data_IF_055183467538
#
_entry.id   IF_055183467538
#
_cell.length_a   1.000
_cell.length_b   1.000
_cell.length_c   1.000
_cell.angle_alpha   90.00
_cell.angle_beta   90.00
_cell.angle_gamma   90.00
#
_symmetry.space_group_name_H-M   'P 1'
#
loop_
_entity.id
_entity.type
_entity.pdbx_description
1 polymer ?
#
# COMPACT_ATOMS: atom_id res chain seq x y z
N UNK A 1 -1.21 -2.91 -18.89
CA UNK A 1 -2.07 -3.59 -20.15
C UNK A 1 -3.07 -4.33 -19.53
N UNK A 2 -4.13 -4.66 -20.03
CA UNK A 2 -5.25 -5.19 -19.74
C UNK A 2 -4.85 -6.83 -20.39
N UNK A 3 -4.36 -6.85 -21.82
CA UNK A 3 -4.22 -8.10 -22.50
C UNK A 3 -2.79 -7.87 -23.13
N UNK A 4 -2.10 -9.13 -23.97
CA UNK A 4 -1.14 -8.68 -25.29
C UNK A 4 -1.53 -8.47 -26.39
N UNK A 5 -0.93 -7.20 -26.84
CA UNK A 5 -1.20 -6.83 -27.59
C UNK A 5 -1.54 -7.78 -29.01
N UNK A 6 -2.23 -7.93 -29.70
CA UNK A 6 -2.18 -8.70 -31.06
C UNK A 6 -1.49 -8.25 -31.98
N UNK A 7 -0.99 -9.71 -32.64
CA UNK A 7 0.29 -9.88 -33.58
C UNK A 7 -0.51 -9.38 -34.95
N UNK A 8 0.07 -8.28 -35.92
CA UNK A 8 -0.19 -7.87 -36.83
C UNK A 8 0.15 -8.41 -38.32
N UNK A 9 -0.31 -8.86 -39.29
CA UNK A 9 0.13 -9.56 -40.04
C UNK A 9 -0.21 -8.49 -41.57
N UNK A 10 0.14 -8.47 -42.73
CA UNK A 10 -0.01 -7.87 -43.76
C UNK A 10 -1.51 -8.20 -44.07
N UNK A 11 -1.79 -6.58 -44.99
CA UNK A 11 -3.02 -7.08 -45.84
C UNK A 11 -4.64 -6.67 -44.38
N UNK A 12 -4.21 -6.74 -43.59
CA UNK A 12 -5.71 -6.56 -42.46
C UNK A 12 -6.30 -5.31 -42.50
N UNK A 13 -7.54 -5.14 -42.13
CA UNK A 13 -8.21 -3.73 -42.16
C UNK A 13 -8.18 -3.91 -40.75
N UNK A 14 -7.82 -2.43 -40.48
CA UNK A 14 -7.70 -1.65 -39.00
C UNK A 14 -9.11 -1.34 -38.65
N UNK A 15 -9.82 -2.37 -38.10
CA UNK A 15 -11.30 -1.53 -37.58
C UNK A 15 -11.17 -0.25 -36.82
N UNK A 16 -12.41 0.52 -36.50
CA UNK A 16 -12.43 1.43 -35.11
C UNK A 16 -12.65 0.52 -33.63
N UNK A 17 -12.93 -0.48 -33.89
CA UNK A 17 -13.32 -1.27 -32.89
C UNK A 17 -11.44 -1.75 -32.06
N UNK A 18 -11.00 -2.56 -33.42
CA UNK A 18 -9.44 -3.05 -33.48
C UNK A 18 -8.56 -1.70 -32.87
N UNK A 19 -8.80 -0.65 -33.63
CA UNK A 19 -7.79 0.83 -33.21
C UNK A 19 -8.26 0.94 -31.57
N UNK A 20 -9.73 1.26 -31.02
CA UNK A 20 -9.33 0.86 -29.75
C UNK A 20 -8.92 0.64 -29.16
N UNK A 21 -9.42 -0.97 -29.08
CA UNK A 21 -8.96 -2.17 -28.15
C UNK A 21 -7.42 -2.11 -28.06
N UNK A 22 -6.71 -2.12 -29.23
CA UNK A 22 -5.17 -2.42 -29.35
C UNK A 22 -4.19 -0.91 -29.06
N UNK A 23 -4.97 0.66 -29.26
CA UNK A 23 -4.38 1.40 -29.07
C UNK A 23 -4.92 2.35 -27.79
N UNK A 24 -5.97 2.98 -27.85
CA UNK A 24 -7.01 3.76 -26.73
C UNK A 24 -6.58 2.79 -25.34
N UNK A 25 -7.62 1.48 -25.57
CA UNK A 25 -7.57 0.92 -23.89
C UNK A 25 -6.32 0.27 -23.57
N UNK A 26 -5.52 -0.05 -24.07
CA UNK A 26 -4.12 -0.36 -23.40
C UNK A 26 -3.57 1.21 -23.08
N UNK A 27 -3.19 2.07 -23.93
CA UNK A 27 -2.84 3.32 -23.30
C UNK A 27 -3.46 3.80 -21.73
N UNK A 28 -4.73 4.13 -21.80
CA UNK A 28 -5.59 4.57 -20.93
C UNK A 28 -5.31 3.28 -19.58
N UNK A 29 -4.99 1.73 -19.89
CA UNK A 29 -4.46 0.89 -18.90
C UNK A 29 -3.54 1.61 -17.83
N UNK A 30 -2.61 2.55 -18.31
CA UNK A 30 -1.11 3.51 -17.98
C UNK A 30 -1.77 4.26 -17.47
N UNK A 31 -2.13 5.23 -18.05
CA UNK A 31 -2.15 6.30 -17.90
C UNK A 31 -3.48 6.86 -17.23
N UNK A 32 -4.34 5.82 -16.97
CA UNK A 32 -6.00 5.77 -16.20
C UNK A 32 -5.63 6.64 -14.39
N UNK A 33 -7.13 7.08 -14.41
CA UNK A 33 -7.12 7.25 -12.97
C UNK A 33 -6.63 6.10 -12.45
N UNK A 34 -6.52 6.30 -10.64
CA UNK A 34 -6.02 5.60 -9.94
C UNK A 34 -6.88 4.06 -9.91
N UNK A 35 -6.26 2.86 -9.26
CA UNK A 35 -7.55 1.98 -9.28
C UNK A 35 -7.55 1.68 -7.53
N UNK A 36 -8.49 1.99 -7.17
CA UNK A 36 -8.68 1.43 -5.50
C UNK A 36 -8.78 0.31 -5.54
N UNK A 37 -7.99 -0.57 -4.29
CA UNK A 37 -8.44 -1.14 -4.09
C UNK A 37 -8.60 -1.64 -2.15
N UNK A 38 -8.80 -2.58 -1.58
CA UNK A 38 -9.14 -2.73 -0.10
C UNK A 38 -8.28 -3.48 0.65
N UNK A 39 -7.13 -2.87 1.14
CA UNK A 39 -6.05 -3.89 1.52
C UNK A 39 -6.83 -4.49 2.90
N UNK A 40 -5.73 -5.53 3.02
CA UNK A 40 -5.84 -6.24 4.77
C UNK A 40 -5.03 -5.59 5.75
N UNK A 41 -5.84 -5.23 7.05
CA UNK A 41 -4.17 -4.91 8.01
C UNK A 41 -4.80 -5.85 9.18
N UNK A 42 -3.41 -6.90 9.05
CA UNK A 42 -3.15 -7.46 10.15
C UNK A 42 -1.97 -7.56 10.56
N UNK A 43 -1.80 -8.31 12.26
CA UNK A 43 -0.87 -8.03 13.15
C UNK A 43 -0.13 -9.59 13.34
N UNK A 44 0.82 -9.83 14.10
CA UNK A 44 1.86 -10.70 14.10
C UNK A 44 1.08 -11.88 15.32
N UNK A 45 0.58 -11.22 15.99
CA UNK A 45 0.00 -11.90 16.97
C UNK A 45 -1.37 -12.12 16.97
N UNK A 46 -2.25 -11.16 17.30
CA UNK A 46 -4.06 -11.27 17.10
C UNK A 46 -4.13 -10.22 16.39
N UNK A 47 -5.25 -10.65 15.02
CA UNK A 47 -5.28 -9.40 13.84
C UNK A 47 -6.34 -8.11 14.87
N UNK A 48 -6.42 -7.21 14.33
CA UNK A 48 -6.86 -5.95 14.52
C UNK A 48 -8.75 -6.46 13.70
N UNK A 49 -9.62 -5.88 14.45
CA UNK A 49 -10.52 -6.12 13.74
C UNK A 49 -11.27 -4.45 13.18
N UNK A 50 -11.24 -4.15 12.21
CA UNK A 50 -11.84 -2.61 11.75
C UNK A 50 -13.28 -1.98 12.09
N UNK A 51 -13.86 -3.20 12.55
CA UNK A 51 -15.33 -2.76 13.02
C UNK A 51 -16.07 -1.21 12.19
N UNK A 52 -16.43 -0.14 12.56
CA UNK A 52 -16.80 1.19 12.20
C UNK A 52 -15.47 2.02 11.44
N UNK A 53 -14.53 1.57 11.35
CA UNK A 53 -13.09 2.02 10.52
C UNK A 53 -13.72 1.77 9.30
N UNK A 54 -12.63 3.11 8.59
CA UNK A 54 -12.34 2.34 7.15
C UNK A 54 -10.82 2.08 6.76
N UNK A 55 -10.33 1.64 5.53
CA UNK A 55 -9.44 0.84 5.05
C UNK A 55 -9.31 1.09 3.66
N UNK A 56 -8.58 1.79 2.88
CA UNK A 56 -8.48 2.26 1.71
C UNK A 56 -7.34 2.18 1.08
N UNK A 57 -7.27 1.40 -0.28
CA UNK A 57 -5.64 1.72 -0.62
C UNK A 57 -6.29 2.62 -2.34
N UNK A 58 -5.53 2.80 -2.73
CA UNK A 58 -5.21 2.94 -4.48
C UNK A 58 -4.00 3.01 -4.83
N UNK A 59 -3.79 2.51 -6.26
CA UNK A 59 -2.63 2.40 -6.81
C UNK A 59 -2.71 2.72 -8.36
N UNK A 60 -1.60 3.18 -8.69
CA UNK A 60 -1.49 3.65 -9.96
C UNK A 60 -0.17 2.69 -10.53
N UNK A 61 -0.07 1.22 -11.61
CA UNK A 61 0.41 0.58 -12.21
C UNK A 61 1.21 0.67 -13.50
N UNK A 62 2.37 1.33 -13.71
CA UNK A 62 3.17 1.04 -15.47
C UNK A 62 3.99 0.09 -15.35
N UNK A 63 3.96 -0.92 -16.41
CA UNK A 63 4.77 -1.86 -16.32
C UNK A 63 5.09 -2.63 -15.21
N UNK A 64 5.68 -3.01 -14.41
CA UNK A 64 6.41 -3.23 -13.24
C UNK A 64 6.55 -2.37 -11.95
N UNK A 65 6.74 -0.98 -12.49
CA UNK A 65 6.77 -0.18 -11.40
C UNK A 65 5.43 0.40 -10.70
N UNK A 66 4.95 0.29 -9.57
CA UNK A 66 3.57 1.07 -8.81
C UNK A 66 3.76 1.82 -8.01
N UNK A 67 2.69 2.77 -8.04
CA UNK A 67 2.63 3.69 -6.76
C UNK A 67 1.40 3.43 -6.17
N UNK A 68 1.59 3.20 -4.81
CA UNK A 68 0.23 2.75 -3.68
C UNK A 68 0.38 3.50 -2.42
N UNK A 69 -0.91 4.49 -2.27
CA UNK A 69 -1.31 4.93 -0.91
C UNK A 69 -2.30 4.03 -0.44
N UNK A 70 -2.35 3.88 0.73
CA UNK A 70 -2.90 3.49 1.80
C UNK A 70 -3.49 4.42 2.97
N UNK A 71 -4.91 4.20 3.67
CA UNK A 71 -5.26 5.02 4.22
C UNK A 71 -5.98 4.01 5.49
N UNK A 72 -6.00 3.98 6.45
CA UNK A 72 -6.45 3.54 7.67
C UNK A 72 -7.22 4.61 8.30
N UNK A 73 -8.35 4.52 8.55
CA UNK A 73 -8.85 5.35 9.82
C UNK A 73 -9.56 4.04 10.74
N UNK A 74 -9.02 4.83 11.77
CA UNK A 74 -9.50 3.71 12.93
C UNK A 74 -11.31 4.31 13.71
N UNK A 75 -12.16 3.22 13.97
CA UNK A 75 -13.51 3.89 14.00
C UNK A 75 -13.47 3.58 15.94
N UNK A 76 -14.84 3.83 16.56
CA UNK A 76 -15.09 4.13 18.03
C UNK A 76 -15.16 2.05 18.47
N UNK A 77 -15.44 1.03 17.26
CA UNK A 77 -15.58 -0.07 17.64
C UNK A 77 -14.42 -0.84 17.08
N UNK A 78 -13.24 0.00 16.56
CA UNK A 78 -11.81 -0.60 16.07
C UNK A 78 -11.81 -1.95 17.15
N UNK A 79 -11.13 -3.07 16.88
CA UNK A 79 -9.77 -3.54 18.00
C UNK A 79 -8.18 -3.70 17.17
N UNK A 80 -7.89 -3.49 17.92
CA UNK A 80 -5.87 -2.82 18.02
C UNK A 80 -5.72 -4.32 17.59
N UNK A 81 -5.93 -5.26 18.23
CA UNK A 81 -5.31 -6.63 17.78
C UNK A 81 -4.01 -6.87 18.86
N UNK A 82 -3.10 -7.40 18.48
CA UNK A 82 -1.56 -7.28 19.29
C UNK A 82 -0.41 -7.83 18.13
N UNK A 83 0.83 -7.20 18.23
CA UNK A 83 2.07 -7.51 17.70
C UNK A 83 2.18 -6.32 16.10
N UNK A 84 3.03 -6.36 15.05
CA UNK A 84 3.78 -5.77 14.58
C UNK A 84 2.24 -5.56 13.26
N UNK A 85 2.16 -4.74 13.21
CA UNK A 85 1.12 -4.16 12.15
C UNK A 85 1.42 -5.05 10.54
N UNK A 86 0.99 -4.76 9.56
CA UNK A 86 1.03 -5.15 8.34
C UNK A 86 -0.30 -4.94 7.45
N UNK A 87 0.30 -4.80 6.29
CA UNK A 87 -0.74 -3.77 5.18
C UNK A 87 -1.08 -4.59 3.90
N UNK A 88 -1.73 -5.21 2.94
CA UNK A 88 -1.36 -6.10 2.07
C UNK A 88 -1.12 -4.92 0.96
N UNK A 89 -0.40 -5.27 0.13
CA UNK A 89 -0.14 -4.73 -1.27
C UNK A 89 -0.97 -4.99 -2.19
N UNK A 90 -1.23 -4.43 -2.94
CA UNK A 90 -2.10 -4.15 -4.90
C UNK A 90 -1.57 -5.72 -5.43
N UNK A 91 -0.09 -5.40 -5.57
CA UNK A 91 0.53 -6.58 -6.32
C UNK A 91 2.14 -6.84 -5.22
N UNK A 92 2.55 -8.85 -5.23
CA UNK A 92 3.63 -8.36 -4.93
C UNK A 92 4.73 -7.84 -5.07
N UNK A 93 5.79 -7.52 -4.41
CA UNK A 93 7.16 -6.98 -4.50
C UNK A 93 8.24 -8.17 -5.47
N UNK A 94 8.80 -7.24 -6.55
CA UNK A 94 9.55 -8.26 -6.89
C UNK A 94 10.54 -9.22 -6.00
N UNK A 95 11.44 -10.16 -6.33
CA UNK A 95 12.10 -11.00 -5.55
C UNK A 95 13.58 -10.05 -6.46
N UNK A 96 14.11 -9.24 -5.96
CA UNK A 96 15.05 -8.50 -6.51
C UNK A 96 16.72 -8.57 -5.10
N UNK A 97 16.05 -9.21 -4.17
CA UNK A 97 17.08 -9.45 -2.67
C UNK A 97 17.18 -7.68 -2.68
N UNK A 98 16.57 -7.15 -2.82
CA UNK A 98 17.10 -5.03 -1.85
C UNK A 98 14.95 -4.90 -1.98
N UNK A 99 15.40 -4.32 -0.74
CA UNK A 99 14.30 -3.89 0.16
C UNK A 99 13.60 -2.44 -0.70
N UNK A 100 12.50 -2.29 -0.68
CA UNK A 100 11.69 -1.29 -0.87
C UNK A 100 11.56 -0.17 0.06
N UNK A 101 11.56 1.04 0.48
CA UNK A 101 11.44 2.35 1.37
C UNK A 101 10.25 3.25 0.52
N UNK A 102 9.39 3.12 1.96
CA UNK A 102 8.32 4.46 1.27
C UNK A 102 8.36 5.27 2.62
N UNK A 103 7.53 6.35 2.97
CA UNK A 103 6.69 7.14 4.17
C UNK A 103 5.41 6.64 4.64
N UNK A 104 5.41 6.63 6.02
CA UNK A 104 4.45 6.31 6.43
C UNK A 104 4.19 7.74 7.60
N UNK A 105 2.55 8.04 7.87
CA UNK A 105 2.16 8.73 8.62
C UNK A 105 1.33 8.43 9.67
N UNK A 106 1.36 8.20 10.49
CA UNK A 106 0.44 8.13 12.01
C UNK A 106 -0.14 9.35 12.22
N UNK A 107 -1.75 10.08 12.51
CA UNK A 107 -2.42 10.82 12.67
C UNK A 107 -3.27 10.27 14.04
N UNK A 108 -2.64 9.99 15.42
CA UNK A 108 -3.55 10.42 16.45
C UNK A 108 -3.69 11.53 17.41
N UNK A 109 -3.28 11.37 18.66
CA UNK A 109 -3.44 12.27 19.68
C UNK A 109 -2.30 13.44 18.88
N UNK A 110 -0.72 12.60 18.58
CA UNK A 110 0.24 13.41 18.05
C UNK A 110 0.31 12.98 16.20
N UNK A 111 1.27 13.74 15.74
CA UNK A 111 1.54 13.71 14.26
C UNK A 111 2.77 12.68 14.24
N UNK A 112 3.22 11.70 13.62
CA UNK A 112 4.00 10.91 13.64
C UNK A 112 4.85 10.67 12.21
N UNK A 113 5.58 10.80 12.36
CA UNK A 113 6.53 11.14 10.87
C UNK A 113 7.34 9.06 10.86
N UNK A 114 6.99 8.55 9.69
CA UNK A 114 7.63 7.05 10.33
C UNK A 114 7.97 6.65 8.65
N UNK A 115 8.51 5.41 8.26
CA UNK A 115 9.23 4.62 6.88
C UNK A 115 8.10 3.45 7.08
N UNK A 116 8.18 3.07 5.51
CA UNK A 116 7.54 1.85 5.35
C UNK A 116 8.72 0.95 5.02
N UNK A 117 9.07 0.03 5.44
CA UNK A 117 10.10 -1.02 4.52
C UNK A 117 9.44 -2.33 4.31
N UNK A 118 9.93 -2.54 2.66
CA UNK A 118 9.19 -3.65 1.88
C UNK A 118 10.27 -4.64 1.34
N UNK A 119 10.12 -5.50 2.11
CA UNK A 119 10.96 -7.00 2.15
C UNK A 119 10.72 -7.21 0.42
N UNK A 120 12.15 -8.21 -0.31
CA UNK A 120 11.78 -8.35 -1.20
C UNK A 120 10.77 -9.37 -1.73
N UNK A 121 10.01 -9.95 -2.34
CA UNK A 121 9.01 -10.71 -2.69
C UNK A 121 7.90 -10.50 -1.99
N UNK A 122 7.78 -9.68 -1.16
CA UNK A 122 6.72 -9.41 -0.20
C UNK A 122 5.45 -9.20 -0.87
N UNK A 123 4.54 -9.22 -0.11
CA UNK A 123 2.60 -8.88 -0.52
C UNK A 123 2.29 -8.33 0.22
N UNK A 124 3.30 -8.03 1.32
CA UNK A 124 2.61 -6.75 2.59
C UNK A 124 3.55 -5.88 3.09
N UNK A 125 3.16 -5.13 3.87
CA UNK A 125 3.89 -3.71 4.39
C UNK A 125 3.98 -3.54 5.77
N UNK A 126 5.16 -2.99 6.28
CA UNK A 126 5.28 -2.76 8.01
C UNK A 126 5.25 -0.85 7.80
N UNK A 127 4.86 -0.46 8.51
CA UNK A 127 5.13 0.51 8.92
C UNK A 127 6.09 1.16 10.31
N UNK A 128 7.28 1.28 10.09
CA UNK A 128 8.16 2.22 11.20
C UNK A 128 7.71 3.20 11.71
N UNK A 129 8.13 3.93 12.88
CA UNK A 129 8.07 5.47 13.70
C UNK A 129 9.01 5.35 14.71
N UNK A 130 9.51 6.44 15.07
CA UNK A 130 10.37 6.05 16.09
C UNK A 130 9.89 6.25 17.60
N UNK A 131 10.77 5.51 18.25
CA UNK A 131 10.02 4.70 19.66
C UNK A 131 9.83 5.68 20.44
N UNK A 132 9.52 7.21 20.64
CA UNK A 132 9.31 7.82 21.62
C UNK A 132 8.52 7.65 22.38
N UNK A 133 8.10 7.45 23.52
CA UNK A 133 7.73 8.52 24.74
C UNK A 133 8.68 9.44 25.00
N UNK A 134 8.06 10.69 25.61
CA UNK A 134 8.47 12.00 26.52
C UNK A 134 9.26 11.17 27.60
N UNK A 135 10.78 11.22 27.53
CA UNK A 135 11.53 11.23 28.52
C UNK A 135 12.98 10.69 28.54
N UNK A 136 12.76 9.71 27.00
CA UNK A 136 14.14 8.93 26.78
C UNK A 136 14.81 9.47 25.37
N UNK A 137 16.51 9.98 25.06
CA UNK A 137 16.62 10.03 24.40
C UNK A 137 16.86 8.54 23.59
N UNK A 138 15.71 7.94 23.01
CA UNK A 138 15.75 6.60 22.16
C UNK A 138 15.24 7.12 20.52
N UNK A 139 16.28 7.25 19.94
CA UNK A 139 16.09 7.52 18.36
C UNK A 139 16.07 6.56 17.64
N UNK A 140 15.46 5.42 17.83
CA UNK A 140 15.38 4.26 17.00
C UNK A 140 13.96 3.77 16.55
N UNK A 141 13.39 3.33 14.98
CA UNK A 141 12.35 3.02 14.65
C UNK A 141 12.13 1.80 15.40
N UNK A 142 10.74 1.69 15.58
CA UNK A 142 10.11 0.08 15.43
C UNK A 142 8.44 0.19 15.35
N UNK A 143 8.16 -0.92 14.84
CA UNK A 143 6.95 -1.14 14.16
C UNK A 143 5.78 -0.72 14.79
N UNK A 144 4.96 0.39 14.17
CA UNK A 144 3.65 0.54 14.56
C UNK A 144 2.88 -1.21 15.10
N UNK A 145 2.38 -0.73 16.31
CA UNK A 145 1.65 -1.54 17.11
C UNK A 145 0.28 -1.11 18.15
N UNK A 146 -0.33 -2.22 18.80
CA UNK A 146 -1.35 -0.98 19.28
C UNK A 146 -1.22 0.05 20.64
N UNK A 147 0.14 -0.23 20.45
CA UNK A 147 0.38 1.05 21.81
C UNK A 147 2.19 2.12 21.19
N UNK A 148 2.33 1.32 20.16
CA UNK A 148 3.57 2.06 19.98
C UNK A 148 3.22 3.18 18.07
N UNK A 149 3.55 4.43 17.61
CA UNK A 149 4.75 5.07 18.88
C UNK A 149 3.23 5.57 19.78
N UNK A 150 2.23 5.38 19.60
CA UNK A 150 1.13 5.82 20.76
C UNK A 150 -0.14 4.95 20.83
N UNK A 151 -0.46 4.77 21.90
CA UNK A 151 -2.29 4.10 21.97
C UNK A 151 -3.07 4.88 21.13
N UNK A 152 -3.74 3.85 20.38
CA UNK A 152 -4.24 4.32 19.27
C UNK A 152 -6.01 4.44 19.76
N UNK A 153 -6.63 5.21 19.12
CA UNK A 153 -8.38 6.03 19.59
C UNK A 153 -8.75 5.59 18.20
N UNK A 154 -10.32 6.52 18.63
CA UNK A 154 -11.43 6.16 17.41
C UNK A 154 -10.56 7.98 16.60
N UNK A 155 -11.25 7.96 15.73
CA UNK A 155 -10.12 8.84 14.63
C UNK A 155 -9.11 8.80 13.90
N UNK A 156 -8.07 7.86 14.81
CA UNK A 156 -7.09 8.08 14.61
C UNK A 156 -6.63 7.42 12.35
N UNK A 157 -5.37 7.59 11.85
CA UNK A 157 -5.37 7.75 10.83
C UNK A 157 -3.85 7.03 10.61
N UNK A 158 -3.96 6.07 9.66
CA UNK A 158 -2.35 5.55 9.20
C UNK A 158 -2.71 5.57 7.86
N UNK A 159 -1.66 6.76 7.16
CA UNK A 159 -1.27 6.91 5.68
C UNK A 159 -0.15 6.40 5.77
N UNK A 160 -0.26 5.83 4.41
CA UNK A 160 1.26 5.20 3.66
C UNK A 160 1.44 5.55 2.07
N UNK A 161 2.71 5.64 1.72
CA UNK A 161 2.66 6.07 0.61
C UNK A 161 4.17 4.83 0.06
N UNK A 162 4.03 4.36 -1.06
CA UNK A 162 5.22 3.50 -1.59
C UNK A 162 5.15 3.64 -2.83
N UNK A 163 6.11 3.29 -3.02
CA UNK A 163 6.99 3.35 -4.81
C UNK A 163 7.75 1.71 -4.61
N UNK A 164 7.35 1.11 -5.61
CA UNK A 164 8.18 -0.45 -5.73
C UNK A 164 7.93 -1.36 -6.98
N UNK A 165 8.96 -2.02 -7.30
CA UNK A 165 8.56 -2.99 -8.16
C UNK A 165 7.72 -4.04 -8.22
N UNK A 166 6.94 -4.48 -8.69
CA UNK A 166 6.16 -5.64 -9.07
C UNK A 166 7.03 -7.16 -8.99
N UNK A 167 6.09 -8.23 -9.01
CA UNK A 167 7.02 -9.49 -9.60
C UNK A 167 6.33 -9.47 -11.21
N UNK A 168 5.14 -8.98 -11.13
CA UNK A 168 4.92 -9.26 -12.48
C UNK A 168 3.69 -7.62 -12.77
#
# INVERSE_FOLDING_TARGET
MTFAPRTWVVGEVVSAATMNQEIRDQFNTFFGAWTVYTPTWTASTTNPSLGNGSITGRYMKIGRSVFVHIQLTMGSTTTFGSGNYNFSLPFAAASTGIADLGLAQLLGTNRWLGQVVLSSAASQCSCFFPTYPSGVADTRSSFLTQVLPESHAAGDQVRIGLFYETAT
#
